data_IF_878670815717
#
_entry.id   IF_878670815717
#
_cell.length_a   1.000
_cell.length_b   1.000
_cell.length_c   1.000
_cell.angle_alpha   90.00
_cell.angle_beta   90.00
_cell.angle_gamma   90.00
#
_symmetry.space_group_name_H-M   'P 1'
#
loop_
_entity.id
_entity.type
_entity.pdbx_description
1 polymer ?
#
# COMPACT_ATOMS: atom_id res chain seq x y z
N UNK A 1 -1.45 4.39 13.72
CA UNK A 1 -1.84 3.84 12.48
C UNK A 1 -1.72 1.99 12.57
N UNK A 2 -0.48 1.83 12.74
CA UNK A 2 -0.39 -0.06 13.09
C UNK A 2 -1.36 -0.72 13.73
N UNK A 3 -1.17 -0.37 14.82
CA UNK A 3 -2.00 -1.00 15.57
C UNK A 3 -3.63 -1.24 15.67
N UNK A 4 -4.14 -0.07 14.98
CA UNK A 4 -5.66 0.27 14.85
C UNK A 4 -6.15 -0.31 13.56
N UNK A 5 -5.20 -0.91 12.26
CA UNK A 5 -6.13 -2.09 11.75
C UNK A 5 -6.30 -3.19 11.85
N UNK A 6 -6.11 -3.38 12.92
CA UNK A 6 -6.31 -4.85 13.35
C UNK A 6 -7.41 -4.81 14.38
N UNK A 7 -7.80 -4.16 14.52
CA UNK A 7 -9.50 -3.63 15.01
C UNK A 7 -10.20 -3.11 14.31
N UNK A 8 -10.14 -3.02 13.17
CA UNK A 8 -11.59 -2.52 12.52
C UNK A 8 -12.51 -3.27 12.34
N UNK A 9 -13.53 -2.88 12.59
CA UNK A 9 -15.07 -4.41 12.88
C UNK A 9 -16.29 -3.89 12.21
N UNK A 10 -16.09 -2.13 11.57
CA UNK A 10 -17.55 -1.97 10.53
C UNK A 10 -16.81 -1.44 9.20
N UNK A 11 -18.04 -1.67 8.61
CA UNK A 11 -17.56 -0.44 7.35
C UNK A 11 -17.01 0.65 6.89
N UNK A 12 -17.85 1.51 8.46
CA UNK A 12 -17.85 2.83 8.28
C UNK A 12 -16.15 2.85 8.94
N UNK A 13 -15.78 2.38 10.06
CA UNK A 13 -14.30 2.27 10.25
C UNK A 13 -13.80 1.83 9.35
N UNK A 14 -13.26 0.76 8.22
CA UNK A 14 -12.47 0.30 7.06
C UNK A 14 -12.99 2.05 6.23
N UNK A 15 -13.61 2.87 6.36
CA UNK A 15 -13.93 3.68 4.90
C UNK A 15 -13.22 4.95 5.96
N UNK A 16 -13.50 4.88 7.03
CA UNK A 16 -12.20 6.02 7.62
C UNK A 16 -11.15 5.96 7.87
N UNK A 17 -10.46 4.60 8.07
CA UNK A 17 -9.09 4.28 8.05
C UNK A 17 -8.54 3.89 6.85
N UNK A 18 -9.05 3.90 5.71
CA UNK A 18 -9.10 3.92 4.35
C UNK A 18 -8.47 5.14 3.58
N UNK A 19 -9.51 6.32 3.75
CA UNK A 19 -8.97 7.51 3.75
C UNK A 19 -7.82 8.01 4.47
N UNK A 20 -7.96 8.01 6.24
CA UNK A 20 -6.79 8.44 6.85
C UNK A 20 -4.88 7.98 6.15
N UNK A 21 -5.24 6.55 5.51
CA UNK A 21 -4.05 5.91 5.17
C UNK A 21 -4.11 6.71 3.79
N UNK A 22 -5.18 6.95 2.44
CA UNK A 22 -4.71 7.51 1.70
C UNK A 22 -4.01 8.97 1.69
N UNK A 23 -4.37 9.65 2.79
CA UNK A 23 -3.61 10.74 3.33
C UNK A 23 -2.58 10.79 3.59
N UNK A 24 -2.17 9.63 4.30
CA UNK A 24 -0.24 9.61 4.40
C UNK A 24 0.04 9.07 3.51
N UNK A 25 -0.07 8.46 2.56
CA UNK A 25 0.61 8.00 1.34
C UNK A 25 0.62 9.34 0.15
N UNK A 26 -0.54 9.79 0.27
CA UNK A 26 -0.57 10.82 -1.20
C UNK A 26 0.62 11.81 -0.34
N UNK A 27 0.80 12.25 1.18
CA UNK A 27 1.88 13.63 1.79
C UNK A 27 3.40 12.23 1.36
N UNK A 28 3.53 10.83 1.66
CA UNK A 28 4.61 10.44 2.61
C UNK A 28 5.54 9.51 0.94
N UNK A 29 4.43 8.80 0.07
CA UNK A 29 4.73 8.23 -0.92
C UNK A 29 4.68 9.07 -2.40
N UNK A 30 6.21 9.59 -2.39
CA UNK A 30 6.75 10.58 -4.00
C UNK A 30 5.53 9.84 -5.18
N UNK A 31 6.20 8.65 -5.32
CA UNK A 31 5.21 7.84 -6.64
C UNK A 31 4.49 8.38 -6.69
N UNK A 32 3.36 8.11 -5.52
CA UNK A 32 1.64 8.17 -5.34
C UNK A 32 1.11 9.44 -5.55
N UNK A 33 1.97 10.66 -5.19
CA UNK A 33 2.09 11.56 -4.99
C UNK A 33 1.79 12.21 -6.58
N UNK A 34 2.98 12.58 -6.80
CA UNK A 34 3.17 12.76 -8.61
C UNK A 34 2.09 11.81 -9.68
N UNK A 35 1.76 10.79 -9.33
CA UNK A 35 0.80 10.37 -9.70
C UNK A 35 -0.80 10.73 -9.90
N UNK A 36 -1.17 11.35 -8.40
CA UNK A 36 -2.40 12.15 -7.80
C UNK A 36 -2.39 13.85 -8.55
N UNK A 37 -0.90 14.04 -9.02
CA UNK A 37 -1.06 15.49 -9.20
C UNK A 37 -1.22 15.65 -10.83
N UNK A 38 -0.35 14.60 -11.18
CA UNK A 38 -0.97 14.19 -12.85
C UNK A 38 -2.43 13.99 -13.26
N UNK A 39 -3.40 12.96 -11.97
CA UNK A 39 -4.47 12.75 -12.36
C UNK A 39 -5.18 14.20 -12.24
N UNK A 40 -4.64 15.11 -11.72
CA UNK A 40 -5.57 16.24 -11.51
C UNK A 40 -7.17 16.07 -10.46
N UNK A 41 -6.63 14.78 -9.84
CA UNK A 41 -7.62 14.69 -8.78
C UNK A 41 -7.56 15.37 -7.27
N UNK A 42 -8.86 15.98 -6.75
CA UNK A 42 -8.85 16.47 -5.40
C UNK A 42 -9.14 14.73 -3.88
N UNK A 43 -8.85 15.28 -3.16
CA UNK A 43 -8.87 14.58 -1.91
C UNK A 43 -10.07 13.47 -2.27
N UNK A 44 -10.23 12.23 -2.37
CA UNK A 44 -11.38 11.56 -1.86
C UNK A 44 -12.54 11.53 -1.26
N UNK A 45 -13.47 11.58 -1.03
CA UNK A 45 -14.48 11.43 -0.21
C UNK A 45 -14.86 10.19 0.41
N UNK A 46 -14.48 9.76 -0.60
CA UNK A 46 -15.26 8.08 -0.44
C UNK A 46 -13.68 6.77 -0.53
N UNK A 47 -14.22 5.98 -0.60
CA UNK A 47 -13.05 4.76 -0.94
C UNK A 47 -13.16 4.61 -2.02
N UNK A 48 -14.42 4.72 -3.35
CA UNK A 48 -14.88 4.35 -4.30
C UNK A 48 -13.84 5.41 -5.37
N UNK A 49 -13.19 6.96 -4.56
CA UNK A 49 -12.44 7.79 -5.41
C UNK A 49 -11.43 7.45 -5.50
N UNK A 50 -10.70 6.73 -4.55
CA UNK A 50 -9.25 6.41 -4.29
C UNK A 50 -8.91 5.88 -5.36
N UNK A 51 -7.60 6.26 -6.57
CA UNK A 51 -6.82 6.59 -7.21
C UNK A 51 -6.20 5.25 -7.64
N UNK A 52 -6.68 3.87 -8.28
CA UNK A 52 -5.56 2.91 -8.40
C UNK A 52 -4.02 2.97 -8.84
N UNK A 53 -3.22 3.01 -8.04
CA UNK A 53 -2.05 2.61 -8.61
C UNK A 53 -1.67 1.58 -9.51
N UNK A 54 -1.04 2.09 -10.68
CA UNK A 54 -0.65 0.89 -11.76
C UNK A 54 0.52 -0.14 -11.66
N UNK A 55 -0.38 -1.38 -11.93
CA UNK A 55 0.91 -2.56 -11.61
C UNK A 55 2.26 -2.24 -12.01
N UNK A 56 2.84 -1.62 -13.35
CA UNK A 56 3.74 -1.37 -13.69
C UNK A 56 4.59 0.07 -13.03
N UNK A 57 4.15 0.51 -12.15
CA UNK A 57 4.65 1.37 -10.59
C UNK A 57 5.32 0.37 -9.65
N UNK A 58 5.04 -0.87 -9.69
CA UNK A 58 5.72 -1.55 -8.63
C UNK A 58 6.96 -2.74 -9.11
N UNK A 59 6.66 -2.40 -11.14
CA UNK A 59 7.77 -2.87 -11.29
C UNK A 59 9.00 -2.12 -11.41
N UNK A 60 8.80 -1.13 -11.98
CA UNK A 60 9.90 -0.30 -12.08
C UNK A 60 10.33 1.15 -11.81
N UNK A 61 9.41 0.96 -10.03
CA UNK A 61 9.94 2.16 -9.20
C UNK A 61 9.67 1.97 -7.59
N UNK A 62 10.46 2.42 -6.61
CA UNK A 62 10.09 2.31 -5.54
C UNK A 62 8.51 3.04 -4.82
N UNK A 63 7.58 2.11 -4.42
CA UNK A 63 6.22 2.46 -4.04
C UNK A 63 6.23 2.56 -2.68
N UNK A 64 7.30 3.49 -1.70
CA UNK A 64 6.97 3.74 -0.56
C UNK A 64 6.96 4.77 0.38
N UNK A 65 6.71 4.48 1.32
CA UNK A 65 6.74 5.87 2.22
C UNK A 65 7.92 6.08 3.51
N UNK A 66 8.86 5.11 3.38
CA UNK A 66 9.75 5.01 4.03
C UNK A 66 11.13 4.86 3.23
N UNK A 67 12.48 5.27 3.76
CA UNK A 67 13.70 5.16 3.07
C UNK A 67 13.96 4.04 3.11
N UNK A 68 14.64 3.16 1.78
CA UNK A 68 14.74 1.69 1.59
C UNK A 68 16.48 1.84 2.04
N UNK A 69 16.81 0.65 2.65
CA UNK A 69 17.96 0.28 3.76
C UNK A 69 18.56 -0.82 3.04
N UNK A 70 20.12 -1.05 3.44
CA UNK A 70 20.20 -2.17 2.12
C UNK A 70 19.71 -3.76 2.95
N UNK A 71 19.54 -3.51 4.10
CA UNK A 71 19.03 -4.90 4.98
C UNK A 71 16.99 -5.02 4.47
N UNK A 72 16.92 -4.40 3.97
CA UNK A 72 15.13 -3.96 3.99
C UNK A 72 14.86 -5.26 3.62
N UNK A 73 13.68 -6.23 3.62
CA UNK A 73 12.99 -7.26 3.13
C UNK A 73 12.20 -7.04 1.81
N UNK A 74 12.13 -7.79 0.97
CA UNK A 74 11.32 -7.56 0.15
C UNK A 74 10.48 -8.87 -0.70
N UNK A 75 9.24 -9.10 -0.67
CA UNK A 75 8.75 -9.72 -1.55
C UNK A 75 8.81 -9.44 -2.92
N UNK A 76 8.54 -10.65 -4.43
CA UNK A 76 8.48 -10.41 -5.40
C UNK A 76 7.13 -11.72 -5.54
N UNK A 77 6.34 -11.37 -6.81
CA UNK A 77 5.24 -11.10 -7.72
C UNK A 77 5.54 -12.90 -8.12
N UNK A 78 5.10 -13.62 -8.20
CA UNK A 78 5.12 -15.09 -9.03
C UNK A 78 5.92 -14.95 -10.52
N UNK A 79 5.38 -13.80 -10.97
CA UNK A 79 5.96 -13.96 -12.49
C UNK A 79 5.09 -14.66 -13.61
N UNK A 80 4.59 -14.08 -14.77
CA UNK A 80 4.17 -15.09 -15.52
C UNK A 80 5.28 -14.52 -17.17
N UNK A 81 6.12 -15.13 -17.16
CA UNK A 81 6.67 -14.81 -18.62
C UNK A 81 8.19 -13.90 -18.38
N UNK A 82 8.48 -13.10 -19.17
CA UNK A 82 10.20 -12.61 -19.44
C UNK A 82 9.77 -11.36 -19.34
N UNK A 83 9.12 -10.86 -17.93
CA UNK A 83 8.73 -9.49 -17.78
C UNK A 83 9.53 -9.25 -16.05
N UNK A 84 10.07 -8.26 -15.67
CA UNK A 84 10.03 -7.43 -14.66
C UNK A 84 9.03 -8.25 -13.61
N UNK A 85 9.41 -8.66 -12.38
CA UNK A 85 8.07 -8.88 -11.70
C UNK A 85 8.09 -7.59 -10.31
N UNK A 86 6.62 -7.76 -10.15
CA UNK A 86 6.34 -6.20 -8.96
C UNK A 86 7.25 -7.12 -7.75
N UNK A 87 7.80 -5.63 -6.85
CA UNK A 87 8.07 -5.79 -6.20
C UNK A 87 7.87 -5.03 -4.81
N UNK A 88 7.30 -5.59 -3.43
CA UNK A 88 6.67 -5.20 -2.69
C UNK A 88 7.91 -5.29 -1.32
N UNK A 89 8.47 -4.07 -1.05
CA UNK A 89 9.52 -3.35 0.02
C UNK A 89 8.38 -3.99 1.61
N UNK A 90 9.22 -4.64 2.13
CA UNK A 90 8.41 -4.82 4.05
C UNK A 90 9.25 -3.62 4.93
N UNK A 91 8.59 -2.90 5.44
CA UNK A 91 9.38 -2.29 6.65
C UNK A 91 9.37 -2.53 7.92
N UNK A 92 8.06 -3.79 7.90
CA UNK A 92 7.98 -4.36 9.52
C UNK A 92 7.58 -5.49 9.45
N UNK A 93 8.20 -6.82 9.34
CA UNK A 93 7.88 -7.70 8.93
C UNK A 93 7.45 -8.52 10.26
N UNK A 94 7.15 -7.94 11.59
CA UNK A 94 6.86 -9.15 12.32
C UNK A 94 5.12 -8.69 11.81
N UNK A 95 4.81 -6.98 11.89
CA UNK A 95 3.31 -6.75 11.58
C UNK A 95 3.11 -7.20 9.93
N UNK A 96 3.90 -7.38 9.11
CA UNK A 96 3.38 -7.85 7.61
C UNK A 96 2.90 -8.81 7.71
N UNK A 97 4.00 -10.13 8.68
CA UNK A 97 3.28 -11.75 8.47
C UNK A 97 2.33 -11.91 9.92
N UNK A 98 2.00 -10.86 10.77
CA UNK A 98 0.62 -10.98 11.84
C UNK A 98 -0.14 -10.85 10.41
N UNK A 99 -0.61 -10.10 9.41
CA UNK A 99 -0.99 -9.20 9.15
C UNK A 99 -1.61 -10.70 8.11
N UNK A 100 -0.95 -11.22 7.61
CA UNK A 100 -1.12 -12.64 6.46
C UNK A 100 -1.32 -13.67 7.26
N UNK A 101 -1.01 -13.98 8.74
CA UNK A 101 -1.94 -14.64 9.58
C UNK A 101 -3.01 -14.38 9.75
N UNK A 102 -3.60 -13.54 10.27
CA UNK A 102 -4.86 -12.80 11.08
C UNK A 102 -5.71 -13.35 9.53
N UNK A 103 -5.56 -12.74 8.11
CA UNK A 103 -6.06 -13.15 6.90
C UNK A 103 -6.26 -14.58 6.94
N UNK A 104 -5.40 -15.32 6.98
CA UNK A 104 -5.64 -17.26 6.76
C UNK A 104 -6.40 -17.69 7.85
N UNK A 105 -6.23 -17.28 9.02
CA UNK A 105 -7.19 -17.33 9.63
C UNK A 105 -8.77 -17.04 9.62
N UNK A 106 -9.22 -16.08 8.76
CA UNK A 106 -10.33 -15.64 8.66
C UNK A 106 -10.70 -16.44 7.51
N UNK A 107 -10.25 -17.19 6.88
CA UNK A 107 -10.68 -18.17 6.06
C UNK A 107 -11.04 -19.90 6.61
#
# INVERSE_FOLDING_TARGET
MKNDIFNISSPEDFSKKALEIFDYQAEKCTVYKRYLESLGRSKPINIEEIPFLPITFFKNLDVVTEQIKEDTPFFLSSGTGNSERSKHWIFDVEYYLTSCLRAYKSF
#
